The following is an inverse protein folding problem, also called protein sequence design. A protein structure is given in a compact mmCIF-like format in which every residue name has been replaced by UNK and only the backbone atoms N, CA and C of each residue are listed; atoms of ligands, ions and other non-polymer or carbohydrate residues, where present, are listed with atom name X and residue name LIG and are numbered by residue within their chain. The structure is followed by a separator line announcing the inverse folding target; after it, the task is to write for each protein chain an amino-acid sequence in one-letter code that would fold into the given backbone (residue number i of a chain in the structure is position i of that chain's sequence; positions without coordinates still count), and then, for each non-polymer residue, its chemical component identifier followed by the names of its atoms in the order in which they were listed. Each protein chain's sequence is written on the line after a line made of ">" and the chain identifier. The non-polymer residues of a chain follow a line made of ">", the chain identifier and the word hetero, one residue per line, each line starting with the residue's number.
data_IF_929745907306
#
_entry.id   IF_929745907306
#
_cell.length_a   1.000
_cell.length_b   1.000
_cell.length_c   1.000
_cell.angle_alpha   90.00
_cell.angle_beta   90.00
_cell.angle_gamma   90.00
#
_symmetry.space_group_name_H-M   'P 1'
#
loop_
_entity.id
_entity.type
_entity.pdbx_description
1 polymer ?
#
# COMPACT_ATOMS: atom_id res chain seq x y z
N UNK A 1 18.63 35.57 17.11
CA UNK A 1 18.82 34.79 15.83
C UNK A 1 18.45 35.54 15.05
N UNK A 2 19.55 35.92 13.55
CA UNK A 2 18.58 36.60 12.32
C UNK A 2 17.81 34.93 11.38
N UNK A 3 17.28 35.89 10.75
CA UNK A 3 16.14 35.22 9.48
C UNK A 3 17.12 34.47 8.66
N UNK A 4 18.23 35.29 8.37
CA UNK A 4 19.21 34.30 7.57
C UNK A 4 20.09 32.82 8.09
N UNK A 5 20.24 32.77 9.30
CA UNK A 5 20.72 31.53 9.74
C UNK A 5 19.46 30.64 9.81
N UNK A 6 18.39 31.03 10.05
CA UNK A 6 17.12 29.41 9.45
C UNK A 6 17.40 29.08 7.81
N UNK A 7 17.85 30.02 6.81
CA UNK A 7 18.09 29.21 5.87
C UNK A 7 19.05 28.43 5.50
N UNK A 8 20.12 28.58 6.62
CA UNK A 8 21.43 27.87 6.48
C UNK A 8 21.19 26.66 7.23
N UNK A 9 20.28 26.17 7.84
CA UNK A 9 19.99 25.15 8.63
C UNK A 9 20.13 23.71 7.46
N UNK A 10 20.77 22.45 7.79
CA UNK A 10 20.84 21.45 6.40
C UNK A 10 19.30 21.07 6.16
N UNK A 11 18.33 21.36 7.09
CA UNK A 11 16.94 20.99 6.86
C UNK A 11 16.67 21.52 5.51
N UNK A 12 16.31 22.95 5.08
CA UNK A 12 16.24 23.68 4.21
C UNK A 12 17.44 23.35 2.81
N UNK A 13 18.26 22.48 2.66
CA UNK A 13 18.75 22.32 1.37
C UNK A 13 18.22 21.57 0.89
N UNK A 14 17.25 20.48 0.90
CA UNK A 14 16.68 19.29 0.62
C UNK A 14 15.32 19.87 0.33
N UNK A 15 14.66 20.94 0.11
CA UNK A 15 13.44 21.14 -0.16
C UNK A 15 12.96 20.30 -1.30
N UNK A 16 13.85 20.70 -2.27
CA UNK A 16 13.67 20.08 -3.38
C UNK A 16 13.80 18.90 -3.89
N UNK A 17 14.58 18.01 -3.03
CA UNK A 17 14.41 16.54 -3.00
C UNK A 17 13.47 15.97 -2.22
N UNK A 18 12.94 16.84 -1.46
CA UNK A 18 12.04 15.67 -0.38
C UNK A 18 10.73 16.19 -1.30
N UNK A 19 10.03 17.28 -2.01
CA UNK A 19 8.79 17.49 -2.60
C UNK A 19 9.35 16.59 -4.26
N UNK A 20 9.94 16.43 -4.65
CA UNK A 20 10.42 15.50 -5.54
C UNK A 20 9.88 14.28 -5.45
N UNK A 21 10.57 13.96 -4.05
CA UNK A 21 10.55 12.14 -3.95
C UNK A 21 9.15 12.37 -2.81
N UNK A 22 8.33 13.17 -2.79
CA UNK A 22 7.19 13.29 -2.31
C UNK A 22 5.95 12.73 -3.19
N UNK A 23 5.96 13.99 -4.32
CA UNK A 23 5.25 13.89 -5.39
C UNK A 23 5.55 12.13 -6.41
N UNK A 24 6.84 12.08 -6.35
CA UNK A 24 6.79 10.49 -6.92
C UNK A 24 6.49 9.37 -6.28
N UNK A 25 6.06 9.64 -4.77
CA UNK A 25 5.72 8.61 -4.10
C UNK A 25 4.06 8.62 -3.91
N UNK A 26 3.24 10.03 -4.17
CA UNK A 26 2.14 10.45 -4.15
C UNK A 26 1.23 9.76 -5.89
N UNK A 27 2.41 10.35 -6.39
CA UNK A 27 1.66 10.43 -7.65
C UNK A 27 2.02 8.24 -8.53
N UNK A 28 2.75 7.76 -7.81
CA UNK A 28 2.84 6.41 -8.28
C UNK A 28 1.74 5.67 -7.73
N UNK A 29 1.27 5.81 -5.94
CA UNK A 29 0.39 5.36 -5.60
C UNK A 29 -1.14 5.70 -6.04
N UNK A 30 -0.82 6.91 -6.76
CA UNK A 30 -2.15 7.80 -7.11
C UNK A 30 -2.49 6.78 -8.70
N UNK A 31 -1.17 6.06 -9.31
CA UNK A 31 -1.19 5.42 -10.35
C UNK A 31 -1.78 4.54 -10.39
N UNK A 32 -1.86 3.89 -9.32
CA UNK A 32 -1.38 2.42 -8.97
C UNK A 32 -3.03 2.13 -8.24
N UNK A 33 -4.03 3.21 -7.49
CA UNK A 33 -4.66 3.36 -7.24
C UNK A 33 -5.82 3.30 -8.09
N UNK A 34 -6.07 4.41 -9.37
CA UNK A 34 -6.65 3.96 -10.13
C UNK A 34 -6.85 3.50 -11.32
N UNK A 35 -5.05 2.49 -11.60
CA UNK A 35 -5.36 1.37 -12.36
C UNK A 35 -6.14 0.35 -11.30
N UNK A 36 -6.39 -0.13 -10.09
CA UNK A 36 -6.95 -1.13 -9.34
C UNK A 36 -8.07 -0.84 -9.35
N UNK A 37 -8.54 0.42 -9.09
CA UNK A 37 -9.95 0.95 -9.22
C UNK A 37 -10.50 0.38 -10.75
N UNK A 38 -9.67 0.64 -11.65
CA UNK A 38 -10.20 0.69 -13.25
C UNK A 38 -10.65 -0.99 -13.51
N UNK A 39 -9.65 -1.26 -13.24
CA UNK A 39 -9.88 -3.17 -13.44
C UNK A 39 -10.96 -3.83 -12.15
N UNK A 40 -11.13 -3.80 -11.31
CA UNK A 40 -11.48 -3.93 -10.15
C UNK A 40 -13.30 -3.46 -10.14
N UNK A 41 -13.22 -2.45 -10.55
CA UNK A 41 -14.91 -1.60 -10.66
C UNK A 41 -15.46 -1.61 -9.13
N UNK A 42 -14.12 -1.57 -7.99
CA UNK A 42 -14.70 -1.49 -6.85
C UNK A 42 -13.73 -0.18 -6.25
N UNK A 43 -14.69 0.06 -4.76
CA UNK A 43 -13.49 1.58 -4.52
C UNK A 43 -12.13 0.83 -3.67
N UNK A 44 -11.59 1.65 -3.78
CA UNK A 44 -10.00 1.28 -3.09
C UNK A 44 -10.32 0.87 -1.95
N UNK A 45 -11.22 1.37 -1.21
CA UNK A 45 -11.82 1.64 0.37
C UNK A 45 -12.08 -0.09 0.41
N UNK A 46 -12.47 -0.67 -0.27
CA UNK A 46 -13.53 -1.86 -0.58
C UNK A 46 -12.35 -3.04 -1.01
N UNK A 47 -11.70 -2.67 -1.61
CA UNK A 47 -10.65 -3.63 -2.56
C UNK A 47 -9.50 -3.88 -0.36
N UNK A 48 -9.03 -3.25 -0.27
CA UNK A 48 -8.43 -2.82 0.48
C UNK A 48 -8.79 -3.74 2.34
N UNK A 49 -10.20 -3.44 2.33
CA UNK A 49 -11.16 -3.94 3.16
C UNK A 49 -11.01 -5.74 3.19
N UNK A 50 -11.55 -6.09 1.97
CA UNK A 50 -11.53 -7.16 1.18
C UNK A 50 -10.38 -8.22 0.92
N UNK A 51 -9.10 -7.77 0.59
CA UNK A 51 -8.08 -8.50 0.27
C UNK A 51 -7.03 -8.70 1.69
N UNK A 52 -7.28 -7.20 2.08
CA UNK A 52 -6.29 -7.26 3.51
C UNK A 52 -6.08 -8.48 4.37
N UNK A 53 -7.03 -9.10 4.83
CA UNK A 53 -7.15 -9.98 5.68
C UNK A 53 -6.35 -11.92 4.98
N UNK A 54 -6.63 -11.79 3.65
CA UNK A 54 -6.03 -13.03 2.81
C UNK A 54 -4.46 -12.38 3.03
N UNK A 55 -3.81 -12.92 4.69
CA UNK A 55 -2.45 -13.43 4.66
C UNK A 55 -2.54 -14.50 5.34
N UNK A 56 -1.85 -15.40 4.49
CA UNK A 56 -1.73 -16.66 5.68
C UNK A 56 -0.81 -16.46 6.97
N UNK A 57 -1.44 -16.81 8.36
CA UNK A 57 -0.38 -16.34 9.30
C UNK A 57 0.10 -17.74 9.98
N UNK A 58 1.06 -17.24 10.88
CA UNK A 58 1.17 -18.48 11.83
C UNK A 58 0.73 -18.37 13.01
N UNK A 59 0.37 -19.05 13.73
CA UNK A 59 -0.70 -18.73 14.96
C UNK A 59 0.42 -20.06 15.93
N UNK A 60 1.01 -19.14 17.33
CA UNK A 60 1.62 -20.09 18.41
C UNK A 60 0.42 -20.46 19.39
N UNK A 61 -0.41 -21.82 19.49
CA UNK A 61 -0.53 -21.89 20.84
C UNK A 61 0.03 -23.47 21.43
N UNK A 62 0.21 -22.58 22.82
CA UNK A 62 0.59 -23.75 24.00
C UNK A 62 2.03 -24.52 23.05
N UNK A 63 3.19 -24.06 22.12
CA UNK A 63 3.86 -24.77 22.00
C UNK A 63 3.66 -25.56 20.53
N UNK A 64 2.98 -25.04 20.66
CA UNK A 64 2.39 -25.55 18.85
C UNK A 64 2.08 -24.62 17.60
N UNK A 65 2.90 -24.20 16.37
CA UNK A 65 2.80 -23.78 15.89
C UNK A 65 2.27 -24.24 14.47
N UNK A 66 0.64 -23.39 14.48
CA UNK A 66 -0.32 -23.84 13.76
C UNK A 66 -0.52 -22.89 12.15
N UNK A 67 -0.45 -23.31 11.12
CA UNK A 67 -0.26 -22.23 9.81
C UNK A 67 -1.82 -22.42 9.37
N UNK A 68 -2.48 -20.65 9.93
CA UNK A 68 -3.79 -20.72 9.35
C UNK A 68 -3.82 -19.94 7.64
N UNK A 69 -4.44 -20.98 6.71
CA UNK A 69 -4.58 -19.82 5.67
C UNK A 69 -5.91 -19.61 5.41
N UNK A 70 -6.03 -18.04 4.93
CA UNK A 70 -7.32 -17.76 4.98
C UNK A 70 -8.32 -18.28 4.38
N UNK A 71 -9.66 -18.17 4.28
CA UNK A 71 -10.76 -18.24 3.66
C UNK A 71 -11.07 -17.56 2.80
N UNK A 72 -10.95 -17.66 1.63
CA UNK A 72 -11.76 -16.60 0.44
C UNK A 72 -13.47 -16.46 0.23
N UNK A 73 -14.08 -15.23 0.45
CA UNK A 73 -15.40 -15.05 0.05
C UNK A 73 -15.18 -15.15 -1.44
N UNK A 74 -17.03 -14.82 -1.39
CA UNK A 74 -17.17 -15.13 -3.10
C UNK A 74 -16.75 -13.70 -3.63
N UNK A 75 -17.14 -12.94 -2.94
CA UNK A 75 -16.32 -11.24 -3.39
C UNK A 75 -14.66 -11.20 -3.33
N UNK A 76 -14.57 -12.12 -2.68
CA UNK A 76 -12.94 -12.04 -2.45
C UNK A 76 -12.42 -12.42 -4.00
N UNK A 77 -13.02 -13.89 -4.54
CA UNK A 77 -12.32 -14.52 -5.14
C UNK A 77 -13.08 -13.34 -6.87
N UNK A 78 -13.66 -13.00 -6.43
CA UNK A 78 -14.82 -11.39 -8.15
C UNK A 78 -13.49 -10.85 -8.28
N UNK A 79 -12.83 -10.16 -6.81
CA UNK A 79 -11.71 -9.50 -7.15
C UNK A 79 -10.62 -9.82 -7.57
N UNK A 80 -10.32 -11.06 -6.84
CA UNK A 80 -9.15 -11.64 -7.36
C UNK A 80 -8.90 -11.69 -9.05
N UNK A 81 -10.04 -12.31 -9.31
CA UNK A 81 -10.26 -12.96 -10.82
C UNK A 81 -9.74 -11.91 -12.23
N UNK A 82 -10.13 -10.49 -11.36
CA UNK A 82 -10.31 -8.96 -12.13
C UNK A 82 -8.62 -8.67 -12.08
N UNK A 83 -7.45 -9.40 -11.10
CA UNK A 83 -6.73 -8.42 -10.98
C UNK A 83 -5.20 -8.52 -11.92
N UNK A 84 -4.48 -8.10 -12.36
CA UNK A 84 -3.59 -8.60 -13.48
C UNK A 84 -2.47 -9.52 -12.26
N UNK A 85 -2.16 -10.61 -12.96
CA UNK A 85 -1.08 -11.95 -12.48
C UNK A 85 0.28 -10.79 -12.23
N UNK A 86 0.75 -11.32 -11.12
CA UNK A 86 2.44 -11.27 -11.12
C UNK A 86 3.54 -11.31 -11.60
N UNK A 87 4.29 -10.62 -12.28
CA UNK A 87 4.96 -10.97 -13.26
C UNK A 87 5.88 -12.01 -12.81
N UNK A 88 6.19 -12.65 -13.00
CA UNK A 88 7.33 -13.36 -12.51
C UNK A 88 9.27 -12.77 -12.74
#
# INVERSE_FOLDING_TARGET
>A
MAKSDLRARPVFHHDRDAIEAHLTVVFAALADACELQAVTGVSLRELVQTLRPLRTVMIDINGHTITAKPQLSQNAEQILAKLPPIAE
#
